data_IF_584677628848
#
_entry.id   IF_584677628848
#
_cell.length_a   1.000
_cell.length_b   1.000
_cell.length_c   1.000
_cell.angle_alpha   90.00
_cell.angle_beta   90.00
_cell.angle_gamma   90.00
#
_symmetry.space_group_name_H-M   'P 1'
#
loop_
_entity.id
_entity.type
_entity.pdbx_description
1 polymer ?
#
# COMPACT_ATOMS: atom_id res chain seq x y z
N UNK A 1 -9.58 16.99 -13.13
CA UNK A 1 -8.67 18.18 -12.40
C UNK A 1 -7.79 18.11 -13.68
N UNK A 2 -7.15 19.94 -13.66
CA UNK A 2 -5.79 20.11 -14.19
C UNK A 2 -4.66 20.03 -13.45
N UNK A 3 -3.51 19.43 -14.35
CA UNK A 3 -2.12 19.35 -13.43
C UNK A 3 -2.01 20.84 -12.75
N UNK A 4 -2.39 21.92 -13.22
CA UNK A 4 -2.24 23.08 -12.50
C UNK A 4 -2.96 23.28 -11.51
N UNK A 5 -3.94 22.37 -11.63
CA UNK A 5 -5.12 22.47 -10.24
C UNK A 5 -4.35 21.80 -9.21
N UNK A 6 -3.98 20.41 -9.37
CA UNK A 6 -3.30 19.24 -8.56
C UNK A 6 -2.23 19.82 -8.07
N UNK A 7 -1.15 20.55 -8.85
CA UNK A 7 0.21 21.22 -8.49
C UNK A 7 -0.28 22.19 -7.16
N UNK A 8 -0.93 22.97 -7.27
CA UNK A 8 -2.25 24.00 -6.09
C UNK A 8 -2.18 23.20 -4.81
N UNK A 9 -3.17 22.26 -5.04
CA UNK A 9 -3.57 21.70 -3.94
C UNK A 9 -2.63 20.90 -3.52
N UNK A 10 -1.43 20.27 -3.95
CA UNK A 10 -0.54 19.73 -3.47
C UNK A 10 0.98 20.08 -3.05
N UNK A 11 0.56 21.23 -3.09
CA UNK A 11 1.83 22.62 -3.24
C UNK A 11 2.86 21.85 -3.56
N UNK A 12 3.18 21.85 -4.97
CA UNK A 12 4.32 21.30 -5.59
C UNK A 12 4.00 22.20 -6.95
N UNK A 13 5.54 22.73 -7.32
CA UNK A 13 5.15 23.88 -8.33
C UNK A 13 4.88 22.84 -9.89
N UNK A 14 4.25 23.67 -10.96
CA UNK A 14 3.41 23.17 -11.88
C UNK A 14 4.74 22.33 -12.86
N UNK A 15 5.64 23.30 -13.16
CA UNK A 15 6.76 22.69 -13.53
C UNK A 15 7.33 21.46 -13.31
N UNK A 16 7.63 21.23 -12.10
CA UNK A 16 7.81 19.98 -12.09
C UNK A 16 6.99 18.42 -11.65
N UNK A 17 5.62 19.37 -11.32
CA UNK A 17 4.57 17.77 -11.38
C UNK A 17 4.24 17.45 -13.01
N UNK A 18 4.71 18.45 -13.97
CA UNK A 18 4.52 18.14 -15.35
C UNK A 18 5.86 17.28 -16.10
N UNK A 19 6.83 17.16 -14.99
CA UNK A 19 8.12 16.82 -15.39
C UNK A 19 7.44 14.86 -15.24
N UNK A 20 7.36 14.87 -13.85
CA UNK A 20 6.72 13.54 -13.73
C UNK A 20 5.66 12.94 -14.18
N UNK A 21 4.33 13.75 -14.79
CA UNK A 21 3.47 13.39 -15.18
C UNK A 21 3.68 12.97 -16.95
N UNK A 22 4.93 13.32 -17.56
CA UNK A 22 5.41 13.29 -18.73
C UNK A 22 6.54 11.90 -18.24
N UNK A 23 6.63 11.07 -17.18
CA UNK A 23 7.82 10.48 -17.02
C UNK A 23 9.28 11.32 -17.26
N UNK A 24 9.39 12.32 -17.08
CA UNK A 24 10.81 12.57 -17.01
C UNK A 24 11.52 12.70 -15.72
N UNK A 25 10.76 12.54 -14.87
CA UNK A 25 11.12 12.95 -13.34
C UNK A 25 10.33 11.88 -12.53
N UNK A 26 11.95 10.65 -11.69
CA UNK A 26 10.86 9.78 -10.42
C UNK A 26 10.24 10.43 -9.71
N UNK A 27 9.22 10.85 -9.14
CA UNK A 27 8.57 11.63 -7.86
C UNK A 27 9.44 10.78 -6.15
N UNK A 28 10.22 11.37 -5.57
CA UNK A 28 10.84 11.03 -4.10
C UNK A 28 9.26 10.59 -3.24
N UNK A 29 9.28 9.87 -2.07
CA UNK A 29 8.35 9.41 -1.36
C UNK A 29 7.24 10.88 -1.01
N UNK A 30 7.81 12.24 -0.45
CA UNK A 30 7.57 12.84 -0.09
C UNK A 30 6.66 13.39 -1.15
N UNK A 31 7.11 13.65 -2.55
CA UNK A 31 5.99 14.17 -3.56
C UNK A 31 4.84 13.59 -3.74
N UNK A 32 5.15 11.90 -3.63
CA UNK A 32 3.76 11.36 -3.59
C UNK A 32 2.86 11.26 -2.88
N UNK A 33 3.43 11.70 -1.18
CA UNK A 33 2.34 12.23 -0.58
C UNK A 33 1.48 13.51 -0.71
N UNK A 34 2.54 14.21 -1.20
CA UNK A 34 1.60 15.77 -0.96
C UNK A 34 0.81 15.46 -2.42
N UNK A 35 1.09 15.08 -3.58
CA UNK A 35 -0.12 14.28 -4.18
C UNK A 35 -0.73 13.82 -3.90
N UNK A 36 -1.08 12.69 -3.44
CA UNK A 36 -2.21 11.67 -2.44
C UNK A 36 -2.92 13.13 -2.04
N UNK A 37 -2.44 13.88 -1.11
CA UNK A 37 -3.48 14.62 -0.38
C UNK A 37 -4.19 15.59 -1.31
N UNK A 38 -3.51 16.31 -2.48
CA UNK A 38 -3.76 17.10 -3.38
C UNK A 38 -5.06 16.27 -4.04
N UNK A 39 -5.28 14.46 -4.57
CA UNK A 39 -6.14 13.88 -5.14
C UNK A 39 -7.05 13.21 -4.01
N UNK A 40 -6.91 13.53 -2.61
CA UNK A 40 -7.83 12.81 -2.00
C UNK A 40 -7.43 11.41 -1.92
N UNK A 41 -6.43 11.01 -2.27
CA UNK A 41 -6.08 9.10 -2.44
C UNK A 41 -5.55 8.75 -1.23
N UNK A 42 -5.07 7.35 -0.97
CA UNK A 42 -4.55 6.87 0.26
C UNK A 42 -3.18 7.05 -1.23
N UNK A 43 -1.66 7.20 -0.04
CA UNK A 43 -0.34 7.59 -0.67
C UNK A 43 0.20 6.30 -1.43
N UNK A 44 -0.58 5.07 -0.24
CA UNK A 44 -0.18 3.89 -0.79
C UNK A 44 -0.37 3.27 -2.61
N UNK A 45 -1.18 4.00 -3.25
CA UNK A 45 -1.70 3.69 -3.67
C UNK A 45 -0.50 3.95 -5.19
N UNK A 46 0.03 5.03 -4.71
CA UNK A 46 1.12 5.77 -5.73
C UNK A 46 2.47 5.34 -5.40
N UNK A 47 2.56 4.87 -3.90
CA UNK A 47 3.87 4.25 -3.82
C UNK A 47 3.98 2.68 -4.41
N UNK A 48 2.64 1.77 -4.41
CA UNK A 48 2.73 1.07 -5.11
C UNK A 48 3.09 0.93 -6.92
N UNK A 49 2.25 2.20 -7.09
CA UNK A 49 2.83 2.02 -8.54
C UNK A 49 3.82 2.54 -9.22
N UNK A 50 4.70 3.43 -8.34
CA UNK A 50 6.29 3.97 -7.82
C UNK A 50 7.23 3.19 -7.47
N UNK A 51 6.73 1.87 -7.50
CA UNK A 51 7.78 0.15 -6.98
C UNK A 51 8.26 0.48 -5.59
N UNK A 52 7.93 1.94 -4.72
CA UNK A 52 8.57 1.93 -3.68
C UNK A 52 8.06 0.82 -2.50
N UNK A 53 6.47 0.50 -2.23
CA UNK A 53 5.99 -0.13 -2.24
C UNK A 53 5.60 -1.47 -2.35
N UNK A 54 6.02 -2.68 -1.89
CA UNK A 54 6.02 -4.01 -2.56
C UNK A 54 4.21 -4.55 -2.11
N UNK A 55 3.80 -4.69 -3.19
CA UNK A 55 2.23 -5.15 -2.99
C UNK A 55 2.39 -6.59 -2.21
N UNK A 56 3.77 -7.58 -2.49
CA UNK A 56 3.51 -8.56 -1.91
C UNK A 56 3.96 -8.43 -0.47
N UNK A 57 4.92 -7.17 0.17
CA UNK A 57 5.14 -7.22 1.54
C UNK A 57 3.82 -7.11 2.45
N UNK A 58 2.99 -6.71 1.60
CA UNK A 58 1.56 -6.33 2.08
C UNK A 58 0.92 -7.92 2.51
N UNK A 59 1.40 -9.00 1.87
CA UNK A 59 1.12 -10.64 1.89
C UNK A 59 1.88 -11.35 3.19
N UNK A 60 2.68 -10.40 4.01
CA UNK A 60 3.60 -11.12 4.74
C UNK A 60 2.89 -10.61 5.90
N UNK A 61 1.76 -9.82 6.13
CA UNK A 61 1.20 -10.82 7.52
C UNK A 61 0.40 -11.74 6.62
N UNK A 62 1.31 -12.80 6.59
CA UNK A 62 0.50 -13.79 6.19
C UNK A 62 -0.87 -14.42 6.83
N UNK A 63 -1.96 -15.12 6.37
CA UNK A 63 -2.95 -15.20 7.08
C UNK A 63 -2.82 -15.93 8.90
N UNK A 64 -1.42 -16.86 8.47
CA UNK A 64 -1.05 -17.40 10.01
C UNK A 64 -0.74 -16.02 10.78
N UNK A 65 0.13 -15.65 10.25
CA UNK A 65 0.51 -14.15 11.14
C UNK A 65 -0.80 -13.42 11.83
N UNK A 66 -1.58 -13.10 11.07
CA UNK A 66 -2.82 -11.91 11.01
C UNK A 66 -3.59 -13.19 12.42
N UNK A 67 -3.81 -14.58 12.30
CA UNK A 67 -4.08 -15.06 13.24
C UNK A 67 -3.55 -15.33 14.72
N UNK A 68 -2.05 -15.08 14.47
CA UNK A 68 -1.26 -14.98 15.86
C UNK A 68 -1.21 -14.28 16.23
N UNK A 69 -1.43 -13.01 15.63
CA UNK A 69 -1.54 -11.77 16.10
C UNK A 69 -2.64 -10.98 16.76
N UNK A 70 -4.04 -11.62 16.96
CA UNK A 70 -5.64 -11.35 16.95
C UNK A 70 -5.36 -11.26 18.49
N UNK A 71 -5.70 -10.26 19.40
CA UNK A 71 -6.22 -9.77 20.70
C UNK A 71 -7.26 -10.67 20.95
N UNK A 72 -7.88 -10.95 20.33
CA UNK A 72 -9.50 -11.38 20.56
C UNK A 72 -9.77 -12.87 20.91
N UNK A 73 -7.77 -13.44 20.66
CA UNK A 73 -8.32 -15.09 20.15
C UNK A 73 -7.30 -15.72 21.23
N UNK A 74 -7.99 -16.50 22.29
CA UNK A 74 -6.91 -17.02 23.40
C UNK A 74 -6.00 -18.00 22.47
N UNK A 75 -4.65 -18.47 22.62
CA UNK A 75 -3.64 -19.41 22.12
C UNK A 75 -4.61 -20.20 21.75
N UNK A 76 -5.46 -21.30 22.63
CA UNK A 76 -5.59 -22.16 21.92
C UNK A 76 -6.52 -21.98 20.41
N UNK A 77 -7.50 -20.80 20.94
CA UNK A 77 -8.18 -20.35 19.79
C UNK A 77 -7.46 -20.20 18.49
N UNK A 78 -6.56 -19.12 18.39
CA UNK A 78 -5.30 -19.31 17.58
C UNK A 78 -4.50 -20.36 16.86
N UNK A 79 -4.39 -21.56 17.77
CA UNK A 79 -4.05 -22.75 17.12
C UNK A 79 -4.93 -23.90 16.51
N UNK A 80 -6.08 -23.44 16.99
CA UNK A 80 -7.32 -24.52 16.20
C UNK A 80 -7.78 -23.84 15.21
N UNK A 81 -7.68 -22.09 14.91
CA UNK A 81 -7.55 -21.79 13.77
C UNK A 81 -6.54 -21.95 12.44
N UNK A 82 -5.31 -21.85 12.82
CA UNK A 82 -4.26 -22.28 12.19
C UNK A 82 -3.97 -23.80 11.61
N UNK A 83 -4.48 -24.88 12.58
CA UNK A 83 -4.66 -26.07 12.04
C UNK A 83 -6.14 -26.32 10.74
N UNK A 84 -7.42 -25.32 11.25
CA UNK A 84 -8.04 -25.32 10.12
C UNK A 84 -7.64 -25.05 8.69
N UNK A 85 -7.11 -23.72 8.94
CA UNK A 85 -5.89 -23.11 7.32
C UNK A 85 -5.17 -23.83 6.68
N UNK A 86 -4.45 -24.74 7.73
CA UNK A 86 -3.51 -25.28 6.74
C UNK A 86 -4.13 -26.93 6.24
N UNK A 87 -5.16 -26.93 6.95
CA UNK A 87 -6.10 -28.32 6.05
C UNK A 87 -6.79 -28.06 5.05
N UNK A 88 -6.95 -27.02 4.67
CA UNK A 88 -7.37 -26.43 3.73
C UNK A 88 -5.90 -26.32 2.62
N UNK A 89 -4.90 -25.10 2.69
CA UNK A 89 -3.88 -25.03 2.19
C UNK A 89 -3.48 -26.21 1.58
N UNK A 90 -2.79 -27.06 2.70
CA UNK A 90 -2.19 -27.86 2.62
C UNK A 90 -2.79 -29.30 1.65
N UNK A 91 -3.93 -29.18 1.40
CA UNK A 91 -5.11 -30.07 0.78
C UNK A 91 -4.77 -30.20 -0.70
N UNK A 92 -4.34 -28.53 -0.77
CA UNK A 92 -3.90 -28.23 -2.58
C UNK A 92 -2.40 -28.33 -2.72
N UNK A 93 -1.91 -28.92 -2.27
CA UNK A 93 -0.19 -29.79 -2.90
C UNK A 93 -0.11 -30.98 -3.68
#
# INVERSE_FOLDING_TARGET
MSVRKLAELAGVSNPYLSQIERGLRKPSAEILQQIAKGLQISAETLYERAGILDPEARGVHGVREAIAADPLLTPEQQQALLNVYESFVGSRR
#
